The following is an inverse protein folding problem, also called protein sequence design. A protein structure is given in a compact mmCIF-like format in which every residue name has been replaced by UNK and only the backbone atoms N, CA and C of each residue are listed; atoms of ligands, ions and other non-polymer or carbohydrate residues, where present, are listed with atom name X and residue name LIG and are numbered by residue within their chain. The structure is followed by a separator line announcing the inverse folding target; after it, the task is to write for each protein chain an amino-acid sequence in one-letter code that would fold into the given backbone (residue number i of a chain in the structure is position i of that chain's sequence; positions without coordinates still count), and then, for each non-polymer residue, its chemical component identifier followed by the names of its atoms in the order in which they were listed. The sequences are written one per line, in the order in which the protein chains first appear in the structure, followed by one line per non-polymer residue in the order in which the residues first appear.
data_IF_846448389484
#
_entry.id   IF_846448389484
#
_cell.length_a   1.000
_cell.length_b   1.000
_cell.length_c   1.000
_cell.angle_alpha   90.00
_cell.angle_beta   90.00
_cell.angle_gamma   90.00
#
_symmetry.space_group_name_H-M   'P 1'
#
loop_
_entity.id
_entity.type
_entity.pdbx_description
1 polymer ?
#
# COMPACT_ATOMS: atom_id res chain seq x y z
N UNK A 1 13.08 27.83 -22.39
CA UNK A 1 12.61 27.64 -21.42
C UNK A 1 12.75 25.94 -21.97
N UNK A 2 12.09 25.53 -22.34
CA UNK A 2 11.64 24.18 -22.25
C UNK A 2 13.20 23.46 -21.87
N UNK A 3 13.78 23.50 -22.71
CA UNK A 3 15.12 23.00 -22.90
C UNK A 3 15.89 22.83 -21.39
N UNK A 4 15.58 23.92 -20.57
CA UNK A 4 16.14 24.16 -19.10
C UNK A 4 15.46 22.75 -18.53
N UNK A 5 14.21 23.16 -18.78
CA UNK A 5 13.34 22.05 -17.67
C UNK A 5 13.36 20.40 -17.78
N UNK A 6 14.21 20.28 -19.18
CA UNK A 6 14.50 18.88 -19.84
C UNK A 6 15.90 18.65 -19.26
N UNK A 7 16.79 19.56 -18.97
CA UNK A 7 17.90 19.28 -18.48
C UNK A 7 18.26 19.42 -16.85
N UNK A 8 17.14 19.93 -16.31
CA UNK A 8 16.97 19.42 -14.97
C UNK A 8 16.34 17.79 -14.09
N UNK A 9 15.59 18.14 -15.73
CA UNK A 9 15.16 16.57 -15.19
C UNK A 9 16.36 15.63 -15.32
N UNK A 10 17.48 15.50 -16.60
CA UNK A 10 18.16 14.30 -16.68
C UNK A 10 19.27 14.80 -15.70
N UNK A 11 19.63 15.90 -15.25
CA UNK A 11 20.88 15.96 -13.79
C UNK A 11 20.68 15.27 -12.86
N UNK A 12 19.57 14.97 -12.42
CA UNK A 12 19.44 13.63 -11.50
C UNK A 12 19.91 12.36 -11.62
N UNK A 13 19.43 11.91 -12.84
CA UNK A 13 19.87 11.17 -13.69
C UNK A 13 21.48 10.18 -13.73
N UNK A 14 22.00 11.52 -13.88
CA UNK A 14 23.42 11.45 -14.20
C UNK A 14 24.23 11.68 -13.17
N UNK A 15 23.93 11.67 -11.83
CA UNK A 15 24.70 12.16 -10.39
C UNK A 15 24.48 10.31 -9.36
N UNK A 16 24.31 9.75 -10.36
CA UNK A 16 24.09 8.23 -9.14
C UNK A 16 25.75 7.93 -9.84
N UNK A 17 26.43 8.09 -9.19
CA UNK A 17 28.02 7.95 -9.19
C UNK A 17 28.38 7.08 -10.15
N UNK A 18 29.92 7.21 -10.58
CA UNK A 18 30.73 5.90 -11.18
C UNK A 18 30.93 4.29 -10.70
N UNK A 19 29.87 4.28 -9.69
CA UNK A 19 29.49 2.63 -9.60
C UNK A 19 28.59 2.28 -11.26
N UNK A 20 29.58 1.65 -11.61
CA UNK A 20 28.74 1.25 -13.04
C UNK A 20 27.87 -0.12 -12.31
N UNK A 21 26.43 0.15 -13.03
CA UNK A 21 25.58 -0.70 -12.27
C UNK A 21 25.79 -2.07 -13.15
N UNK A 22 26.12 -3.00 -12.36
CA UNK A 22 26.71 -4.00 -12.85
C UNK A 22 26.06 -5.27 -12.87
N UNK A 23 25.52 -5.24 -13.91
CA UNK A 23 24.44 -6.54 -14.04
C UNK A 23 24.43 -7.60 -14.11
N UNK A 24 26.30 -7.92 -13.39
CA UNK A 24 26.94 -8.69 -13.24
C UNK A 24 25.92 -9.83 -11.65
N UNK A 25 25.62 -8.67 -10.55
CA UNK A 25 24.77 -8.85 -9.33
C UNK A 25 23.87 -9.73 -10.18
N UNK A 26 22.91 -9.88 -10.90
CA UNK A 26 21.50 -10.78 -11.24
C UNK A 26 22.05 -11.49 -12.14
N UNK A 27 23.46 -11.98 -12.35
CA UNK A 27 23.66 -12.81 -13.80
C UNK A 27 23.46 -14.04 -13.48
N UNK A 28 23.01 -14.69 -13.83
CA UNK A 28 22.63 -16.97 -13.35
C UNK A 28 23.29 -17.30 -13.75
N UNK A 29 24.72 -16.65 -14.42
CA UNK A 29 26.04 -17.45 -15.04
C UNK A 29 26.95 -16.98 -13.45
N UNK A 30 26.62 -16.85 -12.15
CA UNK A 30 27.88 -16.57 -11.10
C UNK A 30 26.54 -16.90 -10.22
N UNK A 31 27.07 -17.71 -9.04
CA UNK A 31 26.54 -18.15 -7.23
C UNK A 31 26.23 -16.97 -6.76
N UNK A 32 26.54 -16.02 -6.85
CA UNK A 32 25.72 -14.58 -6.49
C UNK A 32 25.01 -14.19 -6.68
N UNK A 33 24.90 -14.16 -8.37
CA UNK A 33 23.47 -13.92 -8.92
C UNK A 33 22.42 -14.17 -9.07
N UNK A 34 22.34 -15.40 -8.93
CA UNK A 34 21.61 -16.76 -8.75
C UNK A 34 21.42 -16.56 -6.92
N UNK A 35 21.91 -16.23 -6.15
CA UNK A 35 21.46 -16.25 -5.01
C UNK A 35 20.76 -15.24 -5.07
N UNK A 36 20.94 -13.74 -5.17
CA UNK A 36 20.59 -12.86 -5.26
C UNK A 36 18.83 -12.81 -6.15
N UNK A 37 18.97 -13.14 -7.54
CA UNK A 37 17.81 -13.67 -7.84
C UNK A 37 17.11 -14.39 -7.18
N UNK A 38 17.41 -15.41 -6.62
CA UNK A 38 16.13 -16.23 -5.85
C UNK A 38 15.76 -15.38 -4.63
N UNK A 39 16.62 -14.55 -4.54
CA UNK A 39 16.19 -13.48 -2.95
C UNK A 39 14.92 -12.76 -3.60
N UNK A 40 15.33 -12.07 -4.86
CA UNK A 40 14.23 -11.11 -5.56
C UNK A 40 12.97 -11.96 -5.95
N UNK A 41 12.97 -13.28 -6.67
CA UNK A 41 11.93 -13.92 -6.56
C UNK A 41 11.08 -14.34 -5.34
N UNK A 42 11.44 -14.25 -4.27
CA UNK A 42 11.01 -15.13 -3.11
C UNK A 42 10.07 -13.69 -1.90
N UNK A 43 11.06 -12.33 -2.54
CA UNK A 43 10.37 -10.78 -2.16
C UNK A 43 9.15 -10.75 -3.25
N UNK A 44 9.07 -10.90 -4.22
CA UNK A 44 7.84 -11.03 -5.24
C UNK A 44 6.92 -11.67 -4.94
N UNK A 45 7.15 -13.18 -4.51
CA UNK A 45 6.44 -14.02 -4.31
C UNK A 45 5.48 -13.18 -2.84
N UNK A 46 6.08 -13.11 -1.78
CA UNK A 46 5.88 -12.00 -0.53
C UNK A 46 4.88 -10.83 -0.69
N UNK A 47 5.27 -9.67 -1.97
CA UNK A 47 4.44 -9.25 -2.32
C UNK A 47 3.27 -9.41 -2.69
N UNK A 48 3.53 -10.73 -3.82
CA UNK A 48 2.02 -10.74 -4.27
C UNK A 48 0.95 -11.79 -3.37
N UNK A 49 1.69 -12.36 -2.48
CA UNK A 49 0.81 -12.61 -1.51
C UNK A 49 0.25 -11.56 -0.47
N UNK A 50 0.87 -10.98 0.13
CA UNK A 50 0.39 -9.82 0.82
C UNK A 50 -0.88 -8.73 0.22
N UNK A 51 -0.36 -8.21 -1.29
CA UNK A 51 -1.07 -7.87 -2.18
C UNK A 51 -2.70 -8.46 -2.01
N UNK A 52 -2.87 -9.78 -2.70
CA UNK A 52 -3.73 -10.52 -2.96
C UNK A 52 -4.63 -10.45 -1.19
N UNK A 53 -4.17 -10.83 -0.55
CA UNK A 53 -4.58 -11.07 1.24
C UNK A 53 -5.50 -9.64 1.19
N UNK A 54 -4.64 -8.08 1.32
CA UNK A 54 -4.87 -7.40 1.36
C UNK A 54 -6.28 -6.52 0.55
N UNK A 55 -6.05 -6.99 -0.98
CA UNK A 55 -7.16 -6.67 -1.68
C UNK A 55 -8.52 -7.08 -1.61
N UNK A 56 -8.84 -8.58 -1.03
CA UNK A 56 -9.79 -9.26 -0.65
C UNK A 56 -10.37 -9.07 0.22
N UNK A 57 -9.55 -8.73 1.50
CA UNK A 57 -9.66 -8.10 2.89
C UNK A 57 -10.75 -6.70 2.66
N UNK A 58 -9.58 -5.68 2.21
CA UNK A 58 -10.29 -4.58 1.51
C UNK A 58 -11.34 -4.44 1.21
N UNK A 59 -11.92 -5.18 -0.16
CA UNK A 59 -12.89 -5.29 -0.72
C UNK A 59 -14.35 -5.56 0.45
N UNK A 60 -14.25 -6.61 1.09
CA UNK A 60 -14.84 -7.17 2.01
C UNK A 60 -15.48 -5.90 3.24
N UNK A 61 -14.24 -5.13 3.71
CA UNK A 61 -14.65 -3.81 4.52
C UNK A 61 -14.71 -2.63 3.71
N UNK A 62 -14.22 -2.48 2.73
CA UNK A 62 -15.06 -1.54 1.94
C UNK A 62 -16.95 -1.71 1.49
N UNK A 63 -17.02 -2.87 0.93
CA UNK A 63 -18.29 -3.15 0.76
C UNK A 63 -19.08 -3.02 2.19
N UNK A 64 -18.79 -3.69 3.31
CA UNK A 64 -19.29 -3.12 4.49
C UNK A 64 -19.61 -1.67 5.19
N UNK A 65 -18.25 -1.24 4.94
CA UNK A 65 -18.46 0.76 5.38
C UNK A 65 -19.25 1.35 3.74
N UNK A 66 -19.66 0.86 2.59
CA UNK A 66 -19.98 1.50 1.65
C UNK A 66 -21.60 0.84 1.83
N UNK A 67 -22.16 0.05 2.09
CA UNK A 67 -23.36 -0.37 2.26
C UNK A 67 -24.72 0.44 2.98
N UNK A 68 -24.40 0.99 4.45
CA UNK A 68 -24.93 1.70 5.05
C UNK A 68 -24.85 3.65 4.90
N UNK A 69 -23.82 3.70 3.96
CA UNK A 69 -24.21 5.21 3.52
C UNK A 69 -25.10 5.38 2.39
N UNK A 70 -25.55 4.45 1.60
CA UNK A 70 -27.11 4.25 1.22
C UNK A 70 -28.38 4.30 1.38
N UNK A 71 -28.44 4.00 2.90
CA UNK A 71 -29.35 4.22 3.55
C UNK A 71 -29.67 5.50 3.94
N UNK A 72 -31.09 6.01 3.51
CA UNK A 72 -31.31 7.07 3.80
C UNK A 72 -30.86 8.34 5.23
N UNK A 73 -30.32 7.43 6.29
CA UNK A 73 -29.82 7.66 7.28
C UNK A 73 -28.92 8.59 7.23
N UNK A 74 -29.19 10.37 7.37
CA UNK A 74 -27.79 11.28 7.46
C UNK A 74 -27.02 10.66 8.38
N UNK A 75 -27.17 9.65 9.49
CA UNK A 75 -25.86 9.35 10.51
C UNK A 75 -25.07 8.20 10.20
N UNK A 76 -25.56 7.86 9.25
CA UNK A 76 -24.67 6.31 8.63
C UNK A 76 -24.10 6.95 7.69
N UNK A 77 -24.56 7.81 7.19
CA UNK A 77 -23.48 8.44 6.04
C UNK A 77 -22.51 9.42 6.46
N UNK A 78 -22.68 10.14 7.32
CA UNK A 78 -21.49 10.85 8.06
C UNK A 78 -20.82 10.04 8.75
N UNK A 79 -20.70 8.53 9.05
CA UNK A 79 -19.83 7.84 9.56
C UNK A 79 -18.69 7.48 8.63
N UNK A 80 -19.39 6.66 7.22
CA UNK A 80 -18.88 6.41 6.35
C UNK A 80 -17.89 7.68 6.00
N UNK A 81 -18.38 8.80 5.62
CA UNK A 81 -17.62 9.94 5.23
C UNK A 81 -16.34 9.69 5.95
N UNK A 82 -16.73 10.40 7.60
CA UNK A 82 -15.60 10.32 8.55
C UNK A 82 -14.84 9.13 8.25
N UNK A 83 -15.34 7.77 8.35
CA UNK A 83 -14.11 6.60 8.28
C UNK A 83 -13.31 6.98 6.95
N UNK A 84 -13.57 7.64 5.78
CA UNK A 84 -12.54 7.62 4.32
C UNK A 84 -12.15 9.00 4.85
N UNK A 85 -12.69 9.84 5.25
CA UNK A 85 -11.75 11.00 5.36
C UNK A 85 -10.59 10.65 6.09
N UNK A 86 -10.65 10.16 7.62
CA UNK A 86 -9.47 9.51 8.77
C UNK A 86 -8.99 8.34 8.11
N UNK A 87 -9.20 7.61 7.08
CA UNK A 87 -8.19 6.59 6.85
C UNK A 87 -6.80 7.11 5.52
N UNK A 88 -8.00 8.09 4.70
CA UNK A 88 -7.42 8.56 3.80
C UNK A 88 -6.07 9.88 3.92
N UNK A 89 -6.36 10.45 5.36
CA UNK A 89 -5.86 11.55 5.53
C UNK A 89 -4.39 10.89 6.27
N UNK A 90 -4.46 9.94 6.58
CA UNK A 90 -3.41 8.72 6.95
C UNK A 90 -2.28 8.20 6.15
N UNK A 91 -1.08 8.75 6.13
CA UNK A 91 -0.10 8.19 5.17
C UNK A 91 0.22 6.78 5.32
N UNK A 92 0.36 5.78 4.46
CA UNK A 92 0.10 4.50 4.56
C UNK A 92 1.53 3.88 5.60
N UNK A 93 2.08 4.24 5.08
CA UNK A 93 3.94 4.07 6.01
C UNK A 93 3.54 4.51 7.30
N UNK A 94 2.92 5.60 7.77
CA UNK A 94 2.69 5.73 9.52
C UNK A 94 1.73 4.96 9.77
N UNK A 95 0.82 4.83 9.33
CA UNK A 95 -0.24 3.54 9.44
C UNK A 95 0.32 1.74 9.85
N UNK A 96 1.40 1.45 8.88
CA UNK A 96 1.76 0.33 9.18
C UNK A 96 3.05 0.23 10.53
N UNK A 97 3.44 1.47 10.98
CA UNK A 97 4.29 1.49 11.77
C UNK A 97 3.79 1.66 12.76
N UNK A 98 1.92 2.23 12.69
CA UNK A 98 1.61 2.42 14.14
C UNK A 98 0.93 1.22 14.52
N UNK A 99 0.76 0.05 13.40
CA UNK A 99 0.06 -1.04 13.56
C UNK A 99 1.17 -1.65 14.47
N UNK A 100 1.95 -1.88 13.99
CA UNK A 100 3.46 -2.57 13.99
C UNK A 100 3.61 -2.14 15.50
N UNK A 101 4.55 -1.21 15.70
CA UNK A 101 5.01 -0.60 17.05
C UNK A 101 4.10 0.01 18.02
N UNK A 102 3.15 0.42 17.61
CA UNK A 102 2.08 1.96 18.93
C UNK A 102 1.24 0.51 19.40
N UNK A 103 0.20 -0.10 18.50
CA UNK A 103 -1.14 -0.99 18.97
C UNK A 103 0.07 -1.78 19.68
N UNK A 104 1.02 -1.91 20.19
CA UNK A 104 2.05 -3.22 21.04
C UNK A 104 1.59 -2.38 22.26
N UNK A 105 1.92 -1.75 21.99
CA UNK A 105 2.35 -0.68 23.41
C UNK A 105 1.00 -0.30 24.38
N UNK A 106 -0.32 -0.22 23.67
CA UNK A 106 -1.15 0.74 24.13
C UNK A 106 -2.15 -1.07 24.60
N UNK A 107 -1.95 -1.96 23.61
CA UNK A 107 -3.03 -3.03 23.70
C UNK A 107 -2.24 -4.41 24.51
N UNK A 108 -0.81 -5.05 24.66
CA UNK A 108 -0.39 -5.76 24.62
C UNK A 108 -0.27 -7.12 23.41
N UNK A 109 -0.71 -6.30 22.78
CA UNK A 109 -1.04 -7.35 21.33
C UNK A 109 0.09 -6.94 20.11
N UNK A 110 1.30 -7.96 19.64
CA UNK A 110 2.03 -7.83 18.88
C UNK A 110 1.77 -8.49 17.62
N UNK A 111 2.09 -8.17 16.66
CA UNK A 111 1.61 -8.81 15.46
C UNK A 111 3.25 -8.97 14.62
N UNK A 112 3.43 -9.96 13.71
CA UNK A 112 4.81 -10.17 12.88
C UNK A 112 4.28 -8.65 12.03
N UNK A 113 5.64 -8.56 11.32
CA UNK A 113 5.99 -7.25 10.74
C UNK A 113 4.62 -7.65 9.37
N UNK A 114 4.54 -8.87 8.65
CA UNK A 114 4.09 -9.60 7.64
C UNK A 114 2.64 -9.05 8.05
N UNK A 115 1.80 -9.41 8.98
CA UNK A 115 0.57 -9.21 9.53
C UNK A 115 0.42 -7.74 9.59
N UNK A 116 1.06 -6.97 10.62
CA UNK A 116 1.04 -5.36 10.67
C UNK A 116 0.60 -5.15 9.03
N UNK A 117 1.50 -5.59 7.80
CA UNK A 117 1.37 -5.23 6.72
C UNK A 117 -0.14 -5.47 6.04
N UNK A 118 -0.32 -6.56 5.83
CA UNK A 118 -1.84 -6.93 5.19
C UNK A 118 -2.62 -5.89 6.24
N UNK A 119 -2.85 -5.71 7.62
CA UNK A 119 -3.99 -5.20 8.53
C UNK A 119 -3.87 -3.55 7.83
N UNK A 120 -2.54 -2.85 7.73
CA UNK A 120 -2.48 -1.31 7.36
C UNK A 120 -2.72 -1.39 5.80
N UNK A 121 -2.69 -2.00 5.16
CA UNK A 121 -3.17 -1.99 3.70
C UNK A 121 -4.61 -2.60 3.49
N UNK A 122 -5.03 -3.63 3.77
CA UNK A 122 -6.20 -3.43 4.28
C UNK A 122 -7.19 -2.67 4.61
N UNK A 123 -6.87 -2.18 5.53
CA UNK A 123 -7.52 -0.90 6.30
C UNK A 123 -7.41 0.36 5.28
N UNK A 124 -6.01 0.63 4.84
CA UNK A 124 -6.03 1.60 3.84
C UNK A 124 -6.53 1.67 2.54
N UNK A 125 -6.57 0.82 1.92
CA UNK A 125 -7.38 0.40 0.57
C UNK A 125 -8.74 -0.24 0.65
N UNK A 126 -9.74 -0.20 2.07
CA UNK A 126 -11.00 -0.01 2.00
C UNK A 126 -12.05 1.08 2.10
N UNK A 127 -10.75 2.31 2.66
CA UNK A 127 -11.92 3.85 2.46
C UNK A 127 -11.93 3.76 0.85
N UNK A 128 -10.51 3.85 -0.06
CA UNK A 128 -10.97 4.02 -1.20
C UNK A 128 -11.81 3.08 -2.32
N UNK A 129 -12.00 1.73 -1.91
CA UNK A 129 -13.40 0.42 -1.93
C UNK A 129 -14.82 1.11 -1.85
N UNK A 130 -14.54 1.42 -0.23
CA UNK A 130 -15.72 2.43 -0.01
C UNK A 130 -16.36 3.42 -1.06
N UNK A 131 -15.30 3.69 -1.54
CA UNK A 131 -15.84 5.15 -2.10
C UNK A 131 -16.38 4.80 -3.82
N UNK A 132 -15.19 3.85 -4.06
CA UNK A 132 -15.49 3.35 -5.25
C UNK A 132 -17.26 2.41 -5.49
N UNK A 133 -17.45 1.69 -4.43
CA UNK A 133 -18.52 0.97 -4.26
C UNK A 133 -19.64 2.06 -3.97
N UNK A 134 -19.53 3.24 -3.16
CA UNK A 134 -20.88 4.31 -3.44
C UNK A 134 -20.67 4.77 -4.24
N UNK A 135 -20.08 5.58 -5.24
CA UNK A 135 -20.15 5.88 -6.81
C UNK A 135 -20.66 5.03 -7.20
N UNK A 136 -20.34 3.73 -7.64
CA UNK A 136 -20.61 2.89 -8.62
C UNK A 136 -22.49 2.38 -8.13
N UNK A 137 -23.02 2.49 -6.74
CA UNK A 137 -24.08 2.36 -6.36
C UNK A 137 -25.29 3.35 -6.64
N UNK A 138 -24.48 4.84 -6.85
CA UNK A 138 -24.86 5.66 -6.98
C UNK A 138 -25.62 6.60 -7.99
N UNK A 139 -24.39 5.33 -9.05
CA UNK A 139 -24.78 5.72 -10.60
C UNK A 139 -25.58 4.66 -11.63
N UNK A 140 -26.86 4.26 -10.83
CA UNK A 140 -27.75 3.32 -11.22
C UNK A 140 -28.76 3.92 -10.72
#
# INVERSE_FOLDING_TARGET
MKNLFFLLLILPLTSCGKNELNWLILSPNNVEGLTNLKFLLSGLTTTIYISVVSIIISMIIGFIVAVPSLAKSKFLTYLNIGYVEIVRAIPLLVLILWIYYGLPIMTGISFSPFVSGIIALSISESAFQAEIFRAGINSI
#
